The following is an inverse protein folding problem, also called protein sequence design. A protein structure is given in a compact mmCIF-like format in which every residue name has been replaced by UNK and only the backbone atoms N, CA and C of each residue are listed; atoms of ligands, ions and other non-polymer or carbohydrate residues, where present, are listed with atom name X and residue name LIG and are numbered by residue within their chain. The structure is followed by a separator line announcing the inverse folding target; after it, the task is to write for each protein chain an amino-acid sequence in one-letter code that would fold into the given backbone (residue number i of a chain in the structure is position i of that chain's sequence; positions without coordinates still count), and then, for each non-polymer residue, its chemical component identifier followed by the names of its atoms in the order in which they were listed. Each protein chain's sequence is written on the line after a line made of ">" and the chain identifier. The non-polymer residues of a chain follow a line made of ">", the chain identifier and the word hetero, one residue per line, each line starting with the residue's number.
data_IF_021448667836
#
_entry.id   IF_021448667836
#
_cell.length_a   1.000
_cell.length_b   1.000
_cell.length_c   1.000
_cell.angle_alpha   90.00
_cell.angle_beta   90.00
_cell.angle_gamma   90.00
#
_symmetry.space_group_name_H-M   'P 1'
#
loop_
_entity.id
_entity.type
_entity.pdbx_description
1 polymer ?
#
# COMPACT_ATOMS: atom_id res chain seq x y z
N UNK A 1 15.81 -14.47 24.29
CA UNK A 1 15.89 -14.86 22.35
C UNK A 1 16.10 -13.53 21.43
N UNK A 2 16.65 -12.94 20.77
CA UNK A 2 16.84 -11.88 20.41
C UNK A 2 15.66 -11.72 19.29
N UNK A 3 14.80 -10.76 19.28
CA UNK A 3 13.84 -10.86 18.26
C UNK A 3 14.06 -9.58 17.13
N UNK A 4 14.44 -8.20 18.07
CA UNK A 4 15.34 -7.44 17.48
C UNK A 4 16.24 -6.96 16.98
N UNK A 5 16.92 -6.06 16.10
CA UNK A 5 18.36 -5.86 16.26
C UNK A 5 18.26 -4.54 17.09
N UNK A 6 19.25 -4.57 18.29
CA UNK A 6 19.48 -3.99 19.49
C UNK A 6 20.31 -2.62 18.47
N UNK A 7 21.29 -2.60 17.66
CA UNK A 7 21.59 -1.38 17.22
C UNK A 7 20.49 -0.09 16.68
N UNK A 8 19.65 -1.24 15.76
CA UNK A 8 18.77 -0.29 15.30
C UNK A 8 17.80 0.25 16.11
N UNK A 9 17.27 -0.52 17.39
CA UNK A 9 16.68 -0.15 19.00
C UNK A 9 17.70 1.18 19.22
N UNK A 10 18.75 1.21 19.21
CA UNK A 10 19.52 2.00 19.94
C UNK A 10 19.65 3.42 19.10
N UNK A 11 19.90 3.29 17.85
CA UNK A 11 19.78 4.74 16.43
C UNK A 11 18.57 5.34 16.84
N UNK A 12 17.26 4.98 18.33
CA UNK A 12 16.82 6.31 18.74
C UNK A 12 17.24 7.15 19.60
N UNK A 13 17.00 8.29 19.41
CA UNK A 13 18.04 9.51 20.74
C UNK A 13 16.47 10.27 21.38
N UNK A 14 15.70 9.56 21.32
CA UNK A 14 14.12 9.72 22.25
C UNK A 14 13.93 11.19 21.80
N UNK A 15 14.18 12.36 21.01
CA UNK A 15 14.31 13.16 20.55
C UNK A 15 12.38 14.12 20.26
N UNK A 16 11.65 13.44 19.67
CA UNK A 16 9.85 13.62 20.24
C UNK A 16 9.73 13.85 18.87
N UNK A 17 10.66 13.96 17.26
CA UNK A 17 9.94 14.82 16.36
C UNK A 17 9.04 13.44 15.92
N UNK A 18 9.26 12.27 16.05
CA UNK A 18 8.29 11.21 15.12
C UNK A 18 7.35 11.12 15.79
N UNK A 19 6.61 11.97 16.65
CA UNK A 19 4.96 11.97 17.54
C UNK A 19 4.08 12.56 16.71
N UNK A 20 4.50 13.68 16.08
CA UNK A 20 3.61 14.73 15.42
C UNK A 20 3.39 14.12 14.26
N UNK A 21 4.10 13.14 13.66
CA UNK A 21 3.92 12.78 12.20
C UNK A 21 3.39 11.16 12.53
N UNK A 22 3.29 10.66 13.84
CA UNK A 22 2.10 9.50 14.33
C UNK A 22 0.85 9.33 14.50
N UNK A 23 0.20 8.98 13.56
CA UNK A 23 -1.23 8.96 13.40
C UNK A 23 -2.33 8.56 14.66
N UNK A 24 -1.70 7.43 15.57
CA UNK A 24 -1.92 6.90 16.62
C UNK A 24 -1.69 7.82 17.80
N UNK A 25 -0.72 8.41 17.77
CA UNK A 25 -0.38 9.39 18.75
C UNK A 25 -0.96 10.47 18.80
N UNK A 26 -0.90 11.15 17.86
CA UNK A 26 -1.67 12.46 17.23
C UNK A 26 -3.04 12.14 17.46
N UNK A 27 -4.14 10.74 17.42
CA UNK A 27 -5.41 10.64 18.04
C UNK A 27 -5.44 10.23 19.59
N UNK A 28 -4.46 9.65 20.16
CA UNK A 28 -4.37 9.09 21.39
C UNK A 28 -3.64 9.95 22.53
N UNK A 29 -2.60 10.67 22.53
CA UNK A 29 -2.14 11.56 22.88
C UNK A 29 -0.84 10.94 24.22
N UNK A 30 -1.11 9.61 24.09
CA UNK A 30 -0.39 8.55 24.74
C UNK A 30 0.97 8.02 24.36
N UNK A 31 1.79 8.16 25.21
CA UNK A 31 3.20 7.99 24.67
C UNK A 31 3.33 6.55 24.22
N UNK A 32 2.93 5.49 24.84
CA UNK A 32 3.44 3.98 24.16
C UNK A 32 2.53 4.22 23.03
N UNK A 33 1.70 4.74 22.63
CA UNK A 33 1.20 4.74 21.24
C UNK A 33 1.74 5.40 20.33
N UNK A 34 3.34 5.76 20.65
CA UNK A 34 4.10 6.74 19.81
C UNK A 34 5.24 5.89 19.44
N UNK A 35 5.70 6.33 18.44
CA UNK A 35 6.37 5.18 17.53
C UNK A 35 8.02 5.37 18.61
N UNK A 36 8.35 6.49 19.49
CA UNK A 36 9.62 6.09 20.72
C UNK A 36 8.81 5.50 21.52
N UNK A 37 7.72 5.25 22.28
CA UNK A 37 7.42 4.89 23.03
C UNK A 37 7.24 2.95 22.64
N UNK A 38 7.03 3.12 21.78
CA UNK A 38 6.82 1.69 21.21
C UNK A 38 8.38 1.27 21.33
N UNK A 39 9.30 1.89 20.39
CA UNK A 39 10.87 1.36 20.68
C UNK A 39 11.05 1.22 22.13
N UNK A 40 10.99 1.97 22.75
CA UNK A 40 10.89 1.67 24.54
C UNK A 40 10.34 0.37 25.02
N UNK A 41 9.30 0.34 24.67
CA UNK A 41 8.45 -0.99 24.83
C UNK A 41 9.47 -2.27 24.17
N UNK A 42 9.44 -2.29 23.15
CA UNK A 42 10.60 -3.34 21.99
C UNK A 42 11.69 -3.44 23.28
N UNK A 43 12.58 -2.60 23.08
CA UNK A 43 13.64 -2.69 24.18
C UNK A 43 13.72 -3.30 25.26
N UNK A 44 12.24 -2.57 26.13
CA UNK A 44 12.17 -3.69 27.43
C UNK A 44 11.81 -5.05 27.41
N UNK A 45 11.18 -5.45 26.42
CA UNK A 45 10.52 -6.76 26.13
C UNK A 45 12.40 -7.39 25.68
N UNK A 46 12.82 -6.90 24.89
CA UNK A 46 14.46 -7.55 24.34
C UNK A 46 15.15 -7.37 25.36
N UNK A 47 15.39 -6.62 26.65
CA UNK A 47 15.96 -7.03 27.52
C UNK A 47 15.61 -7.83 28.48
N UNK A 48 14.46 -8.41 28.65
CA UNK A 48 13.51 -9.09 29.59
C UNK A 48 13.35 -8.66 30.93
N UNK A 49 12.94 -6.90 31.03
CA UNK A 49 12.55 -6.39 31.98
C UNK A 49 10.72 -6.39 31.72
N UNK A 50 10.42 -6.08 30.49
CA UNK A 50 8.81 -6.65 30.01
C UNK A 50 8.43 -7.49 29.51
N UNK A 51 6.87 -8.23 29.82
CA UNK A 51 6.40 -9.39 29.72
C UNK A 51 5.81 -8.74 28.42
N UNK A 52 5.33 -9.63 27.18
CA UNK A 52 4.47 -9.06 26.36
C UNK A 52 3.28 -9.20 26.83
N UNK A 53 2.70 -8.59 27.88
CA UNK A 53 1.21 -8.27 28.48
C UNK A 53 0.20 -8.08 27.14
N UNK A 54 -1.14 -8.56 27.43
CA UNK A 54 -1.88 -8.01 26.70
C UNK A 54 -2.27 -6.42 26.19
N UNK A 55 -1.58 -5.90 27.33
CA UNK A 55 -2.02 -4.26 26.95
C UNK A 55 -0.52 -3.94 26.71
N UNK A 56 0.92 -4.15 26.35
CA UNK A 56 1.70 -4.24 25.72
C UNK A 56 1.54 -4.35 24.34
N UNK A 57 1.37 -5.69 24.00
CA UNK A 57 0.63 -6.10 22.77
C UNK A 57 -0.27 -5.12 21.60
N UNK A 58 -1.76 -4.55 22.58
CA UNK A 58 -2.41 -3.94 22.08
C UNK A 58 -1.65 -2.50 21.65
N UNK A 59 -0.53 -1.66 22.03
CA UNK A 59 -0.05 -1.06 21.58
C UNK A 59 0.81 -0.64 20.89
N UNK A 60 1.26 -2.01 20.10
CA UNK A 60 2.23 -2.73 19.09
C UNK A 60 1.05 -2.87 18.03
N UNK A 61 0.21 -3.37 17.81
CA UNK A 61 -0.67 -3.60 17.11
C UNK A 61 -1.71 -2.21 16.82
N UNK A 62 -1.71 -1.42 17.31
CA UNK A 62 -2.23 0.07 17.33
C UNK A 62 -1.36 0.54 16.06
N UNK A 63 -0.12 0.20 16.00
CA UNK A 63 0.97 0.65 15.03
C UNK A 63 0.42 0.50 13.66
N UNK A 64 0.32 1.34 12.75
CA UNK A 64 -0.23 1.39 11.18
C UNK A 64 0.69 0.70 10.02
N UNK A 65 2.12 0.73 10.53
CA UNK A 65 3.31 0.44 9.83
C UNK A 65 3.49 1.51 9.13
N UNK A 66 2.79 2.79 8.99
CA UNK A 66 2.95 3.71 7.87
C UNK A 66 4.31 4.48 7.28
N UNK A 67 4.95 4.01 8.58
CA UNK A 67 6.73 5.13 7.92
C UNK A 67 6.63 6.34 8.16
N UNK A 68 5.79 6.79 8.63
CA UNK A 68 5.72 8.80 8.42
C UNK A 68 6.45 9.16 9.88
N UNK A 69 6.90 8.12 10.99
CA UNK A 69 8.15 8.75 11.89
C UNK A 69 9.26 8.30 11.21
N UNK A 70 9.23 7.61 10.30
CA UNK A 70 10.99 7.37 9.68
C UNK A 70 10.94 8.55 8.58
N UNK A 71 10.36 9.27 8.42
CA UNK A 71 10.66 10.48 7.26
C UNK A 71 10.79 11.54 7.93
N UNK A 72 10.39 11.56 9.52
CA UNK A 72 10.57 12.65 10.36
C UNK A 72 11.44 12.60 11.23
N UNK A 73 12.18 11.38 11.29
CA UNK A 73 13.24 11.28 11.83
C UNK A 73 14.53 11.34 11.38
N UNK A 74 15.65 12.32 12.49
CA UNK A 74 16.55 13.07 12.29
C UNK A 74 17.80 12.02 12.12
N UNK A 75 17.60 10.77 12.95
CA UNK A 75 18.41 10.18 13.29
C UNK A 75 18.53 8.60 12.33
N UNK A 76 17.91 8.86 11.28
CA UNK A 76 17.23 7.70 10.15
C UNK A 76 17.01 6.35 10.33
N UNK A 77 16.38 6.30 12.27
CA UNK A 77 15.82 5.24 12.46
C UNK A 77 14.13 4.59 11.43
N UNK A 78 15.23 3.23 11.31
CA UNK A 78 14.09 2.48 10.32
C UNK A 78 13.26 1.71 11.43
N UNK A 79 11.86 2.45 11.42
CA UNK A 79 11.47 1.71 12.67
C UNK A 79 10.24 1.11 12.00
N UNK A 80 10.38 0.84 10.36
CA UNK A 80 9.32 -0.08 10.29
C UNK A 80 10.34 -1.70 10.42
N UNK A 81 11.66 -1.59 9.96
CA UNK A 81 11.92 -2.72 10.36
C UNK A 81 12.03 -3.32 11.96
N UNK A 82 11.79 -2.38 13.01
CA UNK A 82 11.65 -2.47 14.34
C UNK A 82 10.41 -3.63 14.59
N UNK A 83 9.66 -2.33 13.93
CA UNK A 83 7.78 -3.22 14.10
C UNK A 83 7.51 -4.84 13.62
N UNK A 84 8.31 -4.76 12.35
CA UNK A 84 7.90 -5.77 11.40
C UNK A 84 9.09 -7.52 11.89
N UNK A 85 10.09 -7.16 12.89
CA UNK A 85 10.50 -7.93 13.51
C UNK A 85 9.66 -8.35 15.45
N UNK A 86 9.15 -7.30 15.71
CA UNK A 86 8.21 -7.22 16.81
C UNK A 86 6.77 -8.02 16.64
N UNK A 87 6.43 -7.62 15.51
CA UNK A 87 4.99 -8.67 15.57
C UNK A 87 5.03 -9.89 15.62
N UNK A 88 6.43 -10.70 14.74
CA UNK A 88 6.20 -11.94 14.93
C UNK A 88 6.63 -12.60 16.41
N UNK A 89 7.60 -12.18 17.42
CA UNK A 89 7.33 -12.00 18.78
C UNK A 89 5.96 -12.16 19.61
N UNK A 90 5.60 -11.00 19.24
CA UNK A 90 4.01 -10.98 19.92
C UNK A 90 3.01 -11.51 19.10
N UNK A 91 3.18 -11.79 17.64
CA UNK A 91 1.97 -12.96 17.58
C UNK A 91 2.02 -14.27 18.45
N UNK A 92 3.37 -15.22 18.97
CA UNK A 92 3.68 -15.66 19.65
C UNK A 92 3.20 -16.21 20.73
N UNK A 93 2.86 -15.03 21.30
CA UNK A 93 2.19 -14.71 22.86
C UNK A 93 0.84 -14.49 23.15
N UNK A 94 -0.17 -14.40 21.55
CA UNK A 94 -1.13 -14.40 21.47
C UNK A 94 -2.15 -15.62 21.94
N UNK A 95 -3.19 -15.84 22.51
CA UNK A 95 -4.36 -16.94 22.71
C UNK A 95 -3.71 -17.45 21.21
N UNK A 96 -4.02 -18.80 21.22
CA UNK A 96 -4.49 -19.60 20.17
C UNK A 96 -5.47 -19.39 19.20
N UNK A 97 -7.06 -19.16 19.08
CA UNK A 97 -8.18 -18.55 18.95
C UNK A 97 -7.38 -17.43 17.73
N UNK A 98 -6.89 -16.60 18.39
CA UNK A 98 -6.70 -14.85 17.90
C UNK A 98 -5.44 -15.37 16.63
N UNK A 99 -4.44 -16.37 17.22
CA UNK A 99 -3.71 -16.64 15.94
C UNK A 99 -4.66 -17.18 14.79
N UNK A 100 -5.22 -18.54 15.18
CA UNK A 100 -5.79 -18.91 14.38
C UNK A 100 -6.77 -17.80 13.07
N UNK A 101 -7.26 -17.02 13.71
CA UNK A 101 -8.20 -16.08 13.27
C UNK A 101 -7.31 -14.69 12.29
N UNK A 102 -6.65 -14.46 12.64
CA UNK A 102 -5.49 -13.84 12.02
C UNK A 102 -4.63 -14.55 10.72
N UNK A 103 -4.43 -15.88 11.17
CA UNK A 103 -3.96 -16.30 10.02
C UNK A 103 -4.97 -16.96 8.74
N UNK A 104 -6.22 -17.29 9.44
CA UNK A 104 -7.73 -17.10 8.27
C UNK A 104 -7.88 -16.35 7.48
N UNK A 105 -7.26 -14.43 8.30
CA UNK A 105 -7.86 -13.11 7.69
C UNK A 105 -6.21 -13.45 6.87
N UNK A 106 -4.92 -13.39 6.84
CA UNK A 106 -3.97 -13.86 5.63
C UNK A 106 -4.01 -14.50 4.89
N UNK A 107 -4.76 -15.97 5.20
CA UNK A 107 -5.00 -16.80 4.03
C UNK A 107 -6.31 -16.31 2.67
N UNK A 108 -7.61 -15.36 3.78
CA UNK A 108 -8.28 -14.86 3.06
C UNK A 108 -8.03 -13.50 1.90
N UNK A 109 -7.12 -13.34 1.54
CA UNK A 109 -6.11 -12.51 1.21
C UNK A 109 -5.09 -13.10 0.56
N UNK A 110 -4.51 -13.60 0.92
CA UNK A 110 -3.02 -14.24 -0.14
C UNK A 110 -3.34 -15.79 -0.90
N UNK A 111 -4.49 -16.76 -0.48
CA UNK A 111 -4.84 -17.48 -1.38
C UNK A 111 -6.09 -17.39 -2.58
N UNK A 112 -5.71 -17.60 -3.63
CA UNK A 112 -6.25 -17.06 -4.84
C UNK A 112 -7.97 -17.62 -5.10
N UNK A 113 -7.99 -18.75 -4.49
CA UNK A 113 -9.29 -19.37 -4.78
C UNK A 113 -10.27 -18.85 -3.23
N UNK A 114 -9.62 -18.91 -2.40
CA UNK A 114 -10.62 -18.27 -0.74
C UNK A 114 -10.93 -17.11 -1.25
N UNK A 115 -9.50 -16.10 -1.99
CA UNK A 115 -10.02 -14.43 -1.96
C UNK A 115 -11.26 -14.66 -3.07
N UNK A 116 -11.30 -15.11 -4.22
CA UNK A 116 -12.39 -15.40 -5.40
C UNK A 116 -13.29 -15.76 -4.80
N UNK A 117 -13.31 -16.92 -4.04
CA UNK A 117 -14.97 -17.32 -3.46
C UNK A 117 -15.42 -16.27 -2.75
N UNK A 118 -14.91 -15.86 -1.61
CA UNK A 118 -15.33 -14.61 -0.55
C UNK A 118 -15.31 -13.24 -1.30
N UNK A 119 -15.06 -13.02 -2.47
CA UNK A 119 -15.45 -11.42 -2.70
C UNK A 119 -16.34 -11.82 -3.96
N UNK A 120 -16.69 -12.96 -4.66
CA UNK A 120 -17.78 -13.11 -5.67
C UNK A 120 -19.48 -12.39 -5.12
N UNK A 121 -19.79 -12.93 -4.47
CA UNK A 121 -20.70 -12.21 -3.67
C UNK A 121 -21.10 -10.66 -3.31
N UNK A 122 -19.36 -10.10 -3.10
CA UNK A 122 -19.89 -8.19 -2.77
C UNK A 122 -19.43 -8.23 -4.60
N UNK A 123 -19.02 -8.71 -5.29
CA UNK A 123 -19.31 -8.22 -6.86
C UNK A 123 -20.92 -8.19 -7.65
N UNK A 124 -21.69 -8.49 -7.06
CA UNK A 124 -22.96 -8.46 -7.70
C UNK A 124 -23.57 -7.22 -6.95
N UNK A 125 -23.25 -6.23 -5.68
CA UNK A 125 -23.28 -5.51 -5.76
C UNK A 125 -22.48 -4.14 -5.84
N UNK A 126 -21.39 -4.51 -6.36
CA UNK A 126 -20.43 -3.44 -7.16
C UNK A 126 -20.96 -2.44 -7.63
N UNK A 127 -20.05 -1.39 -6.89
CA UNK A 127 -20.31 0.13 -7.70
C UNK A 127 -21.95 0.57 -7.52
N UNK A 128 -22.86 0.13 -6.58
CA UNK A 128 -23.58 0.44 -6.15
C UNK A 128 -23.73 1.48 -5.01
N UNK A 129 -24.09 2.46 -5.40
CA UNK A 129 -24.47 3.68 -4.37
C UNK A 129 -25.58 4.08 -3.05
N UNK A 130 -26.18 2.90 -3.20
CA UNK A 130 -27.38 2.61 -1.80
C UNK A 130 -26.55 1.59 -0.91
N UNK A 131 -25.27 1.10 -1.15
CA UNK A 131 -24.73 0.13 0.08
C UNK A 131 -24.60 0.58 1.28
N UNK A 132 -25.20 0.56 2.60
CA UNK A 132 -24.52 1.39 3.50
C UNK A 132 -24.18 -0.20 4.96
N UNK A 133 -23.48 0.51 5.76
CA UNK A 133 -22.92 -0.49 6.74
C UNK A 133 -21.68 -0.93 6.32
N UNK A 134 -21.84 -2.13 6.70
CA UNK A 134 -20.77 -3.25 6.16
C UNK A 134 -21.10 -3.02 4.85
N UNK A 135 -21.82 -3.13 3.87
CA UNK A 135 -21.75 -3.58 2.27
C UNK A 135 -21.39 -2.42 1.79
N UNK A 136 -21.33 -1.51 2.68
CA UNK A 136 -20.53 0.12 1.95
C UNK A 136 -19.37 -0.74 1.51
N UNK A 137 -18.15 -1.65 2.16
CA UNK A 137 -17.03 -1.89 1.05
C UNK A 137 -17.66 -3.10 0.11
N UNK A 138 -18.40 -3.64 -0.07
CA UNK A 138 -18.44 -4.03 -1.81
C UNK A 138 -19.46 -3.16 -2.15
N UNK A 139 -19.81 -2.45 -1.83
CA UNK A 139 -20.87 -0.99 -2.72
C UNK A 139 -19.45 -0.17 -3.46
N UNK A 140 -18.21 -0.21 -2.69
CA UNK A 140 -17.03 0.72 -3.45
C UNK A 140 -15.81 -0.48 -3.95
N UNK A 141 -16.15 -1.60 -4.12
CA UNK A 141 -15.46 -2.08 -5.08
C UNK A 141 -15.49 -1.87 -6.47
N UNK A 142 -14.93 -1.55 -7.21
CA UNK A 142 -15.14 -1.03 -8.45
C UNK A 142 -15.92 -2.11 -9.57
N UNK A 143 -16.59 -1.57 -10.67
CA UNK A 143 -17.46 -2.70 -11.90
C UNK A 143 -16.30 -2.49 -12.82
N UNK A 144 -15.95 -4.15 -12.89
CA UNK A 144 -15.10 -4.26 -13.47
C UNK A 144 -15.58 -4.52 -14.92
N UNK A 145 -14.59 -3.89 -15.77
CA UNK A 145 -14.75 -3.63 -17.30
C UNK A 145 -14.09 -4.63 -18.42
N UNK A 146 -13.25 -4.77 -17.86
CA UNK A 146 -12.52 -5.88 -18.76
C UNK A 146 -11.96 -6.98 -18.08
N UNK A 147 -12.49 -8.13 -18.62
CA UNK A 147 -12.43 -9.70 -17.84
C UNK A 147 -11.52 -10.57 -18.14
N UNK A 148 -10.48 -10.24 -19.25
CA UNK A 148 -9.32 -10.64 -19.71
C UNK A 148 -8.06 -10.51 -18.97
N UNK A 149 -7.46 -11.45 -18.88
CA UNK A 149 -6.30 -11.44 -18.73
C UNK A 149 -5.10 -10.29 -19.54
N UNK A 150 -3.93 -9.86 -18.63
CA UNK A 150 -3.16 -9.58 -19.61
C UNK A 150 -2.43 -10.55 -20.23
N UNK A 151 -1.49 -10.38 -21.83
CA UNK A 151 -1.08 -11.26 -22.81
C UNK A 151 0.14 -10.83 -22.05
N UNK A 152 0.95 -12.20 -21.78
CA UNK A 152 2.47 -12.34 -20.95
C UNK A 152 3.57 -11.46 -22.03
N UNK A 153 3.48 -11.03 -22.69
CA UNK A 153 4.30 -9.79 -23.70
C UNK A 153 3.21 -8.91 -24.21
N UNK A 154 3.53 -7.69 -24.08
CA UNK A 154 3.16 -6.54 -24.63
C UNK A 154 4.12 -5.54 -24.93
N UNK A 155 4.11 -5.52 -26.15
CA UNK A 155 5.09 -4.78 -27.33
C UNK A 155 5.16 -3.03 -26.62
N UNK A 156 6.12 -2.43 -26.43
CA UNK A 156 5.95 -1.05 -26.83
C UNK A 156 5.46 -0.21 -28.06
N UNK A 157 4.44 1.00 -27.69
CA UNK A 157 4.03 2.03 -28.97
C UNK A 157 5.27 3.01 -29.48
N UNK A 158 6.12 2.08 -30.43
CA UNK A 158 7.41 2.99 -31.19
C UNK A 158 8.73 2.62 -30.57
N UNK A 159 9.78 3.26 -30.15
CA UNK A 159 11.29 2.98 -29.88
C UNK A 159 10.67 1.75 -28.16
N UNK A 160 11.47 0.90 -28.18
CA UNK A 160 12.11 0.27 -27.18
C UNK A 160 13.33 1.04 -26.00
N UNK A 161 12.26 1.34 -25.46
CA UNK A 161 13.20 2.05 -24.15
C UNK A 161 13.49 1.32 -22.89
N UNK A 162 13.02 0.02 -22.64
CA UNK A 162 13.28 -0.81 -21.30
C UNK A 162 12.72 -1.80 -21.48
N UNK A 163 12.26 -2.66 -20.84
CA UNK A 163 11.67 -3.91 -20.13
C UNK A 163 11.19 -4.04 -19.08
N UNK A 164 9.89 -3.78 -18.50
CA UNK A 164 9.28 -4.03 -17.47
C UNK A 164 8.84 -5.53 -17.17
N UNK A 165 8.86 -5.83 -15.80
CA UNK A 165 8.09 -7.17 -15.52
C UNK A 165 6.84 -6.54 -14.63
N UNK A 166 6.10 -6.21 -14.68
CA UNK A 166 4.66 -5.92 -14.21
C UNK A 166 3.55 -6.78 -13.24
N UNK A 167 4.39 -6.47 -11.62
CA UNK A 167 3.60 -6.99 -10.61
C UNK A 167 2.04 -7.05 -10.59
N UNK A 168 0.86 -8.05 -10.75
CA UNK A 168 -0.02 -7.48 -11.01
C UNK A 168 -1.13 -7.48 -9.50
N UNK A 169 -0.22 -8.27 -8.61
CA UNK A 169 -0.53 -7.78 -6.91
C UNK A 169 -1.64 -8.93 -6.83
N UNK A 170 -1.64 -9.24 -5.84
CA UNK A 170 -3.11 -10.16 -5.21
C UNK A 170 -4.34 -9.22 -4.97
N UNK A 171 -4.33 -8.49 -4.51
CA UNK A 171 -5.87 -7.57 -4.35
C UNK A 171 -5.89 -6.93 -5.03
N UNK A 172 -4.80 -6.26 -6.05
CA UNK A 172 -5.19 -5.08 -7.06
C UNK A 172 -5.58 -6.12 -8.27
N UNK A 173 -4.95 -7.95 -8.73
CA UNK A 173 -5.54 -8.11 -9.76
C UNK A 173 -6.90 -8.56 -9.58
N UNK A 174 -7.29 -8.88 -8.60
CA UNK A 174 -8.61 -9.87 -8.44
C UNK A 174 -9.67 -8.12 -8.29
N UNK A 175 -9.54 -7.10 -7.59
CA UNK A 175 -9.95 -5.89 -7.82
C UNK A 175 -10.27 -4.69 -7.93
N UNK A 176 -8.83 -4.23 -8.74
CA UNK A 176 -8.64 -3.60 -10.01
C UNK A 176 -7.75 -3.61 -10.92
N UNK A 177 -8.05 -4.75 -11.54
CA UNK A 177 -7.50 -5.29 -12.45
C UNK A 177 -7.38 -4.58 -13.59
N UNK A 178 -8.42 -3.15 -14.38
CA UNK A 178 -8.69 -2.16 -15.11
C UNK A 178 -7.26 -1.82 -14.86
N UNK A 179 -7.08 -1.13 -13.56
CA UNK A 179 -5.55 -0.32 -13.59
C UNK A 179 -4.32 -1.03 -13.78
N UNK A 180 -4.13 -2.50 -13.66
CA UNK A 180 -3.27 -3.24 -14.48
C UNK A 180 -3.41 -2.89 -15.47
N UNK A 181 -4.32 -3.33 -16.87
CA UNK A 181 -4.69 -2.85 -18.06
C UNK A 181 -4.17 -1.43 -18.15
N UNK A 182 -4.60 -0.41 -17.78
CA UNK A 182 -4.46 1.14 -17.72
C UNK A 182 -2.69 1.19 -17.52
N UNK A 183 -2.34 0.19 -16.49
CA UNK A 183 -0.80 0.38 -16.14
C UNK A 183 0.11 0.05 -17.56
N UNK A 184 -0.43 -1.22 -17.98
CA UNK A 184 0.44 -1.63 -19.09
C UNK A 184 0.14 -1.14 -20.19
N UNK A 185 -0.84 -0.67 -20.34
CA UNK A 185 -0.83 0.38 -22.05
C UNK A 185 0.00 1.77 -21.84
N UNK A 186 0.15 2.44 -20.58
CA UNK A 186 0.52 3.78 -19.70
C UNK A 186 1.91 3.40 -20.39
N UNK A 187 2.60 2.56 -19.89
CA UNK A 187 3.85 1.93 -19.90
C UNK A 187 4.80 1.94 -20.95
N UNK A 188 3.43 1.19 -22.32
CA UNK A 188 3.54 0.66 -23.68
C UNK A 188 3.88 2.22 -23.92
N UNK A 189 3.34 2.93 -23.98
CA UNK A 189 2.61 4.28 -24.36
C UNK A 189 4.29 5.39 -24.01
N UNK A 190 4.78 4.95 -22.93
CA UNK A 190 5.85 5.53 -22.59
C UNK A 190 7.25 4.99 -23.29
N UNK A 191 7.05 3.70 -24.09
CA UNK A 191 8.09 3.07 -24.68
C UNK A 191 8.61 2.05 -24.20
N UNK A 192 8.25 1.26 -23.12
CA UNK A 192 8.24 0.31 -22.70
C UNK A 192 7.92 -0.92 -23.24
N UNK A 193 8.41 -2.53 -23.26
CA UNK A 193 8.21 -3.55 -23.49
C UNK A 193 7.73 -4.03 -22.02
N UNK A 194 6.54 -4.77 -21.92
CA UNK A 194 5.75 -5.18 -20.71
C UNK A 194 5.74 -6.62 -20.64
N UNK A 195 6.40 -7.61 -19.50
CA UNK A 195 5.95 -8.65 -19.58
C UNK A 195 4.89 -8.83 -18.40
N UNK A 196 3.99 -9.80 -18.49
CA UNK A 196 3.40 -10.28 -16.99
C UNK A 196 3.22 -11.60 -16.95
N UNK A 197 4.67 -11.99 -15.93
CA UNK A 197 3.98 -13.51 -15.54
C UNK A 197 2.97 -14.36 -15.69
N UNK A 198 2.36 -15.48 -15.85
CA UNK A 198 1.48 -15.84 -14.81
C UNK A 198 2.08 -16.51 -13.70
N UNK A 199 0.52 -16.68 -13.07
CA UNK A 199 0.64 -17.05 -11.49
C UNK A 199 1.69 -16.47 -10.47
N UNK A 200 1.88 -14.68 -10.63
CA UNK A 200 2.66 -14.54 -9.80
C UNK A 200 2.57 -14.52 -8.38
N UNK A 201 1.63 -14.17 -7.75
CA UNK A 201 0.67 -14.60 -6.46
C UNK A 201 0.70 -13.29 -5.49
N UNK A 202 1.13 -13.77 -4.54
CA UNK A 202 0.86 -12.66 -3.28
C UNK A 202 2.55 -11.96 -2.68
N UNK A 203 2.98 -10.74 -3.16
CA UNK A 203 4.11 -9.87 -2.61
C UNK A 203 4.68 -10.37 -1.11
N UNK A 204 3.55 -10.66 0.16
CA UNK A 204 3.74 -10.82 1.48
C UNK A 204 3.54 -10.06 2.04
N UNK A 205 3.20 -8.64 1.80
CA UNK A 205 3.34 -7.57 2.52
C UNK A 205 1.92 -7.57 3.63
N UNK A 206 0.69 -8.37 3.10
CA UNK A 206 -0.23 -8.48 4.54
C UNK A 206 -0.28 -9.26 5.09
N UNK A 207 1.01 -10.97 5.25
CA UNK A 207 1.34 -11.49 5.99
C UNK A 207 2.06 -11.15 7.04
N UNK A 208 3.14 -10.04 6.27
CA UNK A 208 4.13 -9.17 7.38
C UNK A 208 3.74 -8.48 8.04
N UNK A 209 2.45 -7.72 7.63
CA UNK A 209 2.24 -6.64 8.44
C UNK A 209 1.26 -7.36 9.78
N UNK A 210 0.61 -8.55 9.69
CA UNK A 210 0.25 -9.15 10.47
C UNK A 210 1.14 -10.14 11.24
N UNK A 211 2.76 -10.46 11.16
CA UNK A 211 3.39 -11.15 12.08
C UNK A 211 3.81 -12.01 11.31
N UNK A 212 3.15 -12.72 10.28
CA UNK A 212 3.30 -13.76 9.94
C UNK A 212 4.93 -14.02 8.76
N UNK A 213 5.73 -13.62 9.09
CA UNK A 213 6.63 -13.76 8.82
C UNK A 213 7.19 -14.98 7.60
N UNK A 214 7.15 -15.76 8.59
CA UNK A 214 7.21 -17.14 7.56
C UNK A 214 6.88 -17.18 6.61
N UNK A 215 5.43 -17.13 6.55
CA UNK A 215 4.86 -17.11 5.33
C UNK A 215 5.18 -15.63 4.43
N UNK A 216 5.53 -14.57 4.74
CA UNK A 216 5.68 -13.65 3.62
C UNK A 216 6.71 -13.76 3.36
N UNK A 217 7.44 -14.31 3.86
CA UNK A 217 8.91 -14.73 3.13
C UNK A 217 8.86 -15.69 2.05
N UNK A 218 8.06 -17.06 2.15
CA UNK A 218 7.71 -17.88 1.27
C UNK A 218 7.14 -17.11 0.31
N UNK A 219 6.32 -16.45 0.28
CA UNK A 219 5.39 -15.79 -0.85
C UNK A 219 6.69 -14.47 -1.46
N UNK A 220 7.30 -14.02 -1.19
CA UNK A 220 8.24 -13.21 -1.42
C UNK A 220 9.25 -13.77 -2.26
N UNK A 221 10.00 -15.23 -1.66
CA UNK A 221 10.73 -16.07 -2.63
C UNK A 221 10.19 -16.62 -3.62
N UNK A 222 8.70 -17.23 -3.37
CA UNK A 222 8.42 -17.51 -4.78
C UNK A 222 8.23 -16.22 -5.71
N UNK A 223 7.27 -15.06 -5.65
CA UNK A 223 7.68 -13.80 -6.79
C UNK A 223 8.78 -13.30 -6.91
N UNK A 224 9.56 -12.98 -5.91
CA UNK A 224 10.84 -13.02 -6.26
C UNK A 224 11.72 -13.81 -7.52
N UNK A 225 11.76 -15.16 -7.54
CA UNK A 225 12.18 -15.99 -8.65
C UNK A 225 10.95 -15.54 -9.66
N UNK A 226 10.18 -15.31 -9.89
CA UNK A 226 8.94 -14.93 -10.91
C UNK A 226 9.09 -14.17 -11.33
N UNK A 227 9.79 -12.85 -10.75
CA UNK A 227 10.12 -11.71 -11.40
C UNK A 227 11.68 -11.77 -12.09
N UNK A 228 12.54 -12.09 -11.65
CA UNK A 228 13.99 -12.60 -11.42
C UNK A 228 13.94 -13.30 -13.06
N UNK A 229 13.29 -14.18 -12.78
CA UNK A 229 13.60 -15.06 -14.45
C UNK A 229 13.18 -13.98 -15.78
N UNK A 230 12.32 -13.81 -15.38
CA UNK A 230 12.21 -12.31 -16.80
C UNK A 230 13.19 -12.08 -17.36
N UNK A 231 14.32 -11.22 -16.89
CA UNK A 231 15.60 -10.53 -17.02
C UNK A 231 15.02 -9.06 -17.15
N UNK A 232 14.02 -8.26 -16.73
CA UNK A 232 13.57 -7.29 -17.37
C UNK A 232 14.20 -6.59 -16.17
N UNK A 233 14.62 -5.01 -16.69
CA UNK A 233 15.56 -3.96 -16.33
C UNK A 233 14.47 -3.92 -15.25
N UNK A 234 13.38 -3.57 -15.35
CA UNK A 234 12.32 -2.80 -14.07
C UNK A 234 11.76 -3.73 -13.74
N UNK A 235 11.16 -3.64 -12.51
CA UNK A 235 9.89 -4.53 -11.41
C UNK A 235 9.21 -3.67 -11.23
N UNK A 236 7.71 -3.56 -11.62
CA UNK A 236 6.98 -2.69 -11.84
C UNK A 236 5.66 -2.77 -10.57
N UNK A 237 5.33 -2.16 -9.97
CA UNK A 237 3.90 -1.96 -9.10
C UNK A 237 3.29 -0.73 -9.56
N UNK A 238 1.98 -0.74 -9.39
CA UNK A 238 1.18 0.01 -8.96
C UNK A 238 0.42 0.24 -8.08
N UNK A 239 0.77 -0.65 -6.82
CA UNK A 239 0.16 -0.62 -5.62
C UNK A 239 1.09 -0.54 -4.49
N UNK A 240 1.26 0.48 -3.75
CA UNK A 240 1.97 1.25 -3.03
C UNK A 240 2.54 0.56 -2.22
N UNK A 241 1.79 -0.52 -1.08
CA UNK A 241 2.06 -1.53 -0.29
C UNK A 241 3.25 -2.87 -0.82
N UNK A 242 2.57 -2.58 -2.08
CA UNK A 242 3.45 -4.14 -3.02
C UNK A 242 4.16 -3.51 -3.04
N UNK A 243 5.01 -2.45 -3.70
CA UNK A 243 5.94 -1.39 -3.97
C UNK A 243 7.03 -1.23 -2.70
N UNK A 244 5.99 -0.72 -2.38
CA UNK A 244 7.84 -0.80 -0.51
C UNK A 244 7.80 -1.91 0.17
N UNK A 245 7.46 -3.43 -0.10
CA UNK A 245 7.99 -4.61 0.28
C UNK A 245 8.92 -4.88 -0.90
N UNK A 246 8.53 -4.80 -2.10
CA UNK A 246 9.20 -5.35 -3.01
C UNK A 246 10.66 -4.92 -3.08
N UNK A 247 10.77 -3.61 -2.69
CA UNK A 247 12.00 -2.65 -3.04
C UNK A 247 12.95 -3.15 -0.76
N UNK A 248 12.15 -3.72 -0.83
CA UNK A 248 12.92 -4.45 1.00
C UNK A 248 13.08 -6.11 0.79
N UNK A 249 12.90 -6.59 -0.12
CA UNK A 249 13.22 -8.49 -0.55
C UNK A 249 14.34 -9.06 -0.09
N UNK A 250 15.50 -7.84 -0.38
CA UNK A 250 16.94 -8.40 0.17
C UNK A 250 17.16 -8.35 1.44
N UNK A 251 15.79 -7.43 2.12
CA UNK A 251 16.23 -7.39 3.96
C UNK A 251 15.28 -8.49 4.18
N UNK A 252 14.32 -8.77 3.56
CA UNK A 252 13.29 -9.42 3.87
C UNK A 252 14.05 -11.49 3.88
N UNK A 253 14.68 -11.49 2.59
CA UNK A 253 15.46 -12.44 2.32
C UNK A 253 16.56 -12.36 1.98
N UNK A 254 17.46 -11.97 3.04
CA UNK A 254 18.61 -11.81 2.80
C UNK A 254 19.57 -13.32 2.58
N UNK A 255 20.27 -12.76 1.92
CA UNK A 255 21.36 -13.61 0.80
C UNK A 255 20.36 -14.21 -0.49
N UNK A 256 19.47 -13.90 -0.46
CA UNK A 256 18.46 -14.34 -2.05
C UNK A 256 18.82 -13.19 -2.96
N UNK A 257 19.51 -13.92 -3.95
CA UNK A 257 19.74 -13.25 -5.11
C UNK A 257 18.72 -12.67 -5.74
N UNK A 258 18.06 -13.68 -6.13
CA UNK A 258 16.45 -13.04 -6.93
C UNK A 258 15.85 -11.63 -6.48
N UNK A 259 15.62 -12.18 -4.84
CA UNK A 259 15.39 -11.13 -3.87
C UNK A 259 16.10 -9.57 -4.19
N UNK A 260 17.02 -9.87 -3.81
CA UNK A 260 18.08 -8.78 -4.27
C UNK A 260 18.03 -8.21 -5.63
N UNK A 261 17.62 -8.58 -6.36
CA UNK A 261 17.79 -8.37 -7.65
C UNK A 261 16.36 -7.52 -8.14
N UNK A 262 15.16 -8.09 -7.97
CA UNK A 262 13.75 -7.34 -7.42
C UNK A 262 13.94 -6.04 -6.90
N UNK A 263 14.39 -6.08 -5.34
CA UNK A 263 14.40 -4.89 -4.94
C UNK A 263 15.48 -4.01 -5.50
N UNK A 264 16.61 -3.67 -6.26
CA UNK A 264 17.20 -3.16 -7.02
C UNK A 264 16.52 -2.66 -8.38
N UNK A 265 15.77 -3.71 -8.73
CA UNK A 265 14.50 -2.92 -10.04
C UNK A 265 13.45 -2.01 -9.57
N UNK A 266 13.28 -2.56 -8.37
CA UNK A 266 11.55 -2.38 -7.95
C UNK A 266 11.07 -0.96 -8.17
N UNK A 267 10.82 -0.36 -8.85
CA UNK A 267 9.57 0.70 -9.13
C UNK A 267 8.59 1.07 -9.00
N UNK A 268 7.68 2.18 -8.54
CA UNK A 268 6.03 2.43 -8.75
C UNK A 268 5.82 2.77 -10.37
N UNK A 269 4.84 2.57 -10.70
CA UNK A 269 4.56 2.22 -11.96
C UNK A 269 4.45 4.27 -12.28
N UNK A 270 3.72 5.33 -11.02
CA UNK A 270 4.12 6.36 -11.54
C UNK A 270 5.51 7.14 -11.54
N UNK A 271 6.55 6.77 -10.36
CA UNK A 271 7.61 6.96 -10.63
C UNK A 271 8.33 6.79 -12.11
N UNK A 272 8.10 5.60 -12.38
CA UNK A 272 8.31 5.02 -14.08
C UNK A 272 8.18 5.85 -14.74
N UNK A 273 6.62 5.99 -14.69
CA UNK A 273 5.91 7.05 -15.98
C UNK A 273 6.72 8.20 -16.08
N UNK A 274 7.06 9.06 -14.70
CA UNK A 274 7.89 10.31 -15.21
C UNK A 274 8.95 10.76 -14.97
N UNK A 275 9.61 9.66 -14.99
CA UNK A 275 11.20 9.70 -15.16
C UNK A 275 11.07 8.71 -16.67
N UNK A 276 10.70 8.68 -17.00
CA UNK A 276 10.67 8.25 -19.20
C UNK A 276 9.85 9.30 -19.45
N UNK A 277 8.56 9.88 -19.31
CA UNK A 277 7.73 10.96 -19.61
C UNK A 277 6.89 9.98 -20.35
N UNK A 278 5.86 11.25 -20.32
CA UNK A 278 4.64 10.53 -21.22
C UNK A 278 4.42 11.27 -22.61
N UNK A 279 4.21 10.84 -23.73
CA UNK A 279 3.41 11.67 -24.87
C UNK A 279 2.46 12.56 -24.60
N UNK A 280 2.00 13.77 -25.03
CA UNK A 280 1.26 15.07 -25.16
C UNK A 280 -0.26 14.25 -24.63
N UNK A 281 -1.03 14.17 -23.48
CA UNK A 281 -2.49 14.11 -23.19
C UNK A 281 -3.29 14.26 -24.38
N UNK A 282 -4.32 13.64 -24.82
CA UNK A 282 -5.05 13.92 -25.98
C UNK A 282 -6.32 14.18 -25.62
N UNK A 283 -6.65 13.71 -24.04
CA UNK A 283 -8.24 14.18 -24.06
C UNK A 283 -8.49 15.58 -22.69
N UNK A 284 -8.83 16.09 -22.88
CA UNK A 284 -8.86 16.75 -21.49
C UNK A 284 -10.00 16.82 -20.54
N UNK A 285 -9.57 16.61 -19.19
CA UNK A 285 -10.26 16.21 -17.89
C UNK A 285 -10.72 17.44 -17.35
N UNK A 286 -11.09 18.18 -17.40
CA UNK A 286 -11.87 19.68 -16.79
C UNK A 286 -12.60 19.01 -15.58
N UNK A 287 -11.65 18.72 -14.30
CA UNK A 287 -11.93 18.71 -13.22
C UNK A 287 -10.71 18.93 -11.88
N UNK A 288 -11.33 19.10 -11.03
CA UNK A 288 -10.25 19.41 -9.83
C UNK A 288 -9.89 18.60 -8.73
N UNK A 289 -8.64 18.45 -8.89
CA UNK A 289 -8.21 16.70 -8.58
C UNK A 289 -7.58 17.18 -7.28
N UNK A 290 -7.46 16.42 -6.23
CA UNK A 290 -6.59 16.55 -5.08
C UNK A 290 -5.67 14.83 -4.72
N UNK A 291 -4.41 15.39 -4.90
CA UNK A 291 -3.92 14.01 -4.17
C UNK A 291 -3.95 13.74 -2.84
N UNK A 292 -4.45 12.26 -2.46
CA UNK A 292 -3.74 11.23 -1.44
C UNK A 292 -2.29 10.66 -1.51
N UNK A 293 -1.70 11.08 -0.51
CA UNK A 293 -0.27 10.47 -0.55
C UNK A 293 -0.20 8.95 0.17
N UNK A 294 -0.82 7.67 -0.58
CA UNK A 294 -0.51 6.73 0.38
C UNK A 294 1.03 6.82 1.35
N UNK A 295 0.67 6.25 2.02
CA UNK A 295 2.06 5.88 3.15
C UNK A 295 2.82 5.69 2.67
N UNK A 296 3.34 4.22 2.21
CA UNK A 296 3.91 3.41 1.58
C UNK A 296 4.62 3.78 0.30
N UNK A 297 4.15 4.63 -0.50
CA UNK A 297 4.23 5.51 -1.74
C UNK A 297 5.32 6.29 -1.36
N UNK A 298 4.68 7.46 -0.31
CA UNK A 298 5.35 8.87 -0.03
C UNK A 298 6.59 8.38 0.94
N UNK A 299 6.10 7.51 2.20
CA UNK A 299 7.31 7.59 3.36
C UNK A 299 8.42 6.04 2.53
N UNK A 300 7.49 4.86 2.36
CA UNK A 300 8.06 3.58 2.23
C UNK A 300 9.01 3.57 0.48
N UNK A 301 8.45 4.58 -0.13
CA UNK A 301 9.38 4.66 -1.51
C UNK A 301 9.72 6.24 -2.15
N UNK A 302 9.65 7.32 -1.28
CA UNK A 302 10.02 8.62 -1.46
C UNK A 302 9.62 9.20 -2.62
N UNK A 303 8.18 8.63 -3.09
CA UNK A 303 7.69 9.07 -4.93
C UNK A 303 6.07 9.85 -4.27
N UNK A 304 6.21 11.06 -4.28
CA UNK A 304 5.32 11.95 -4.16
C UNK A 304 4.72 13.13 -5.06
N UNK A 305 6.03 13.76 -5.61
CA UNK A 305 6.09 14.71 -6.51
C UNK A 305 5.61 14.42 -8.04
N UNK A 306 6.42 13.17 -8.08
CA UNK A 306 6.39 12.40 -9.62
C UNK A 306 4.39 12.32 -9.68
N UNK A 307 4.37 12.09 -8.82
CA UNK A 307 2.08 11.85 -9.06
C UNK A 307 1.51 13.17 -9.68
N UNK A 308 2.01 14.11 -8.89
CA UNK A 308 1.87 15.74 -9.12
C UNK A 308 2.19 15.95 -10.50
N UNK A 309 3.45 15.92 -10.51
CA UNK A 309 3.82 16.33 -12.14
C UNK A 309 3.37 15.64 -13.06
N UNK A 310 3.19 14.15 -13.21
CA UNK A 310 2.27 13.24 -14.01
C UNK A 310 0.95 14.01 -14.15
N UNK A 311 -0.38 14.09 -13.00
CA UNK A 311 -1.26 14.82 -12.95
C UNK A 311 -1.97 16.04 -13.64
N UNK A 312 -0.94 16.91 -13.21
CA UNK A 312 -0.67 18.37 -13.82
C UNK A 312 -0.29 18.39 -15.57
N UNK A 313 -0.18 17.32 -16.23
CA UNK A 313 0.09 17.42 -17.45
C UNK A 313 -0.96 16.85 -18.11
N UNK A 314 -2.03 16.44 -17.26
CA UNK A 314 -3.37 16.05 -17.56
C UNK A 314 -4.16 17.68 -18.22
N UNK A 315 -4.35 18.42 -19.71
CA UNK A 315 -5.15 19.05 -19.75
C UNK A 315 -6.25 19.07 -19.33
N UNK A 316 -6.74 20.53 -18.98
CA UNK A 316 -7.58 20.86 -17.84
C UNK A 316 -8.28 20.25 -16.25
N UNK A 317 -6.82 19.20 -16.38
CA UNK A 317 -6.88 19.21 -14.21
C UNK A 317 -6.45 20.45 -13.62
N UNK A 318 -6.99 20.06 -12.42
CA UNK A 318 -7.00 21.36 -11.79
C UNK A 318 -6.18 20.76 -10.21
N UNK A 319 -4.72 20.92 -9.70
CA UNK A 319 -4.69 20.40 -8.97
C UNK A 319 -4.82 21.19 -7.52
N UNK A 320 -5.52 20.43 -6.67
CA UNK A 320 -5.60 21.51 -5.46
C UNK A 320 -4.57 20.26 -4.31
N UNK A 321 -3.87 21.09 -3.50
CA UNK A 321 -3.57 20.53 -2.27
C UNK A 321 -4.36 19.48 -1.18
N UNK A 322 -4.73 18.65 -1.15
CA UNK A 322 -4.89 18.20 0.27
C UNK A 322 -4.28 18.21 1.79
N UNK A 323 -4.59 18.65 2.50
CA UNK A 323 -3.89 19.10 3.70
C UNK A 323 -4.20 17.59 4.69
N UNK A 324 -2.94 17.35 5.43
CA UNK A 324 -2.54 15.88 5.53
C UNK A 324 -2.26 15.13 4.40
N UNK A 325 -2.04 15.40 3.56
CA UNK A 325 -2.59 14.22 2.23
C UNK A 325 -1.72 13.18 2.50
N UNK A 326 -0.42 12.98 3.22
CA UNK A 326 0.50 12.04 3.58
C UNK A 326 0.08 11.45 5.00
N UNK A 327 -0.90 11.77 5.23
CA UNK A 327 -1.76 11.13 6.66
C UNK A 327 -1.98 9.74 6.35
N UNK A 328 -2.28 8.36 6.80
CA UNK A 328 -2.78 7.41 6.47
C UNK A 328 -4.18 7.26 6.69
N UNK A 329 -4.68 7.06 5.48
CA UNK A 329 -6.61 6.87 5.91
C UNK A 329 -7.25 5.64 6.82
N UNK A 330 -5.96 4.72 7.59
CA UNK A 330 -6.59 4.06 8.49
C UNK A 330 -6.28 2.84 7.82
N UNK A 331 -6.56 2.31 6.61
CA UNK A 331 -6.84 1.04 5.70
C UNK A 331 -5.53 0.08 6.51
N UNK A 332 -4.25 0.44 6.03
CA UNK A 332 -3.33 -0.02 6.25
C UNK A 332 -3.10 -1.51 6.51
N UNK A 333 -3.36 -2.40 4.92
CA UNK A 333 -3.37 -3.78 4.87
C UNK A 333 -4.95 -4.89 5.39
N UNK A 334 -4.57 -4.93 6.47
CA UNK A 334 -6.07 -5.74 7.11
C UNK A 334 -6.19 -4.73 8.37
N UNK A 335 -5.51 -3.96 8.99
CA UNK A 335 -5.88 -3.19 9.81
C UNK A 335 -7.38 -2.74 10.14
N UNK A 336 -7.97 -2.12 9.23
CA UNK A 336 -9.46 -1.72 9.39
C UNK A 336 -10.11 -2.80 9.60
N UNK A 337 -9.86 -3.88 9.62
CA UNK A 337 -11.09 -5.21 9.93
C UNK A 337 -10.22 -5.73 11.57
N UNK A 338 -8.56 -5.51 12.10
CA UNK A 338 -7.92 -5.99 13.21
C UNK A 338 -8.25 -4.43 14.26
N UNK A 339 -8.15 -3.55 14.18
CA UNK A 339 -8.57 -2.72 14.93
C UNK A 339 -9.45 -1.26 13.96
N UNK A 340 -10.92 -1.91 13.91
CA UNK A 340 -11.85 -1.07 13.40
C UNK A 340 -11.88 0.34 13.63
N UNK A 341 -11.83 0.52 15.34
CA UNK A 341 -12.00 1.62 16.20
C UNK A 341 -11.01 2.66 15.58
N UNK A 342 -9.93 2.53 15.59
CA UNK A 342 -8.67 3.63 15.30
C UNK A 342 -9.26 3.89 13.71
N UNK A 343 -8.91 2.90 12.85
CA UNK A 343 -9.24 2.79 11.53
C UNK A 343 -10.54 4.05 11.17
N UNK A 344 -11.33 3.55 11.80
CA UNK A 344 -12.60 4.74 11.82
C UNK A 344 -12.32 5.92 11.79
N UNK A 345 -11.38 5.98 13.37
CA UNK A 345 -11.03 7.82 13.48
C UNK A 345 -9.96 8.19 12.23
N UNK A 346 -9.06 7.68 11.86
CA UNK A 346 -8.47 8.27 10.98
C UNK A 346 -8.81 8.72 9.92
N UNK A 347 -9.75 7.93 9.23
CA UNK A 347 -10.89 7.72 8.14
C UNK A 347 -11.95 9.00 8.43
N UNK A 348 -12.02 8.87 9.32
CA UNK A 348 -13.14 10.46 9.82
C UNK A 348 -12.53 12.07 9.36
N UNK A 349 -11.06 11.65 9.85
CA UNK A 349 -10.16 12.60 9.61
C UNK A 349 -9.63 13.02 8.55
N UNK A 350 -9.36 12.29 7.49
CA UNK A 350 -9.55 12.21 5.97
C UNK A 350 -10.04 12.52 5.24
N UNK A 351 -11.47 11.94 5.57
CA UNK A 351 -12.74 12.61 4.62
C UNK A 351 -12.88 13.98 5.17
N UNK A 352 -12.55 14.75 6.52
CA UNK A 352 -12.69 16.10 6.82
C UNK A 352 -11.87 16.84 5.53
N UNK A 353 -10.31 16.64 5.54
CA UNK A 353 -9.80 17.07 4.70
C UNK A 353 -10.20 16.93 3.09
N UNK A 354 -10.85 15.83 2.38
CA UNK A 354 -11.19 15.58 1.51
C UNK A 354 -12.61 16.54 0.95
N UNK A 355 -13.40 16.73 1.90
CA UNK A 355 -14.47 17.99 2.13
C UNK A 355 -13.84 18.77 2.20
N UNK A 356 -13.43 19.40 2.31
CA UNK A 356 -12.68 20.23 2.52
C UNK A 356 -12.02 20.86 1.50
N UNK A 357 -11.34 19.85 0.91
CA UNK A 357 -10.74 20.29 -0.30
C UNK A 357 -11.90 20.91 -1.69
N UNK A 358 -12.61 20.79 -1.54
CA UNK A 358 -13.73 20.88 -2.51
C UNK A 358 -13.44 20.48 -3.67
N UNK A 359 -12.08 18.78 -4.04
CA UNK A 359 -11.92 18.32 -5.08
C UNK A 359 -13.36 17.58 -5.84
N UNK A 360 -13.48 17.47 -6.98
CA UNK A 360 -14.37 16.55 -7.83
C UNK A 360 -13.56 14.78 -7.54
N UNK A 361 -12.38 14.97 -7.31
CA UNK A 361 -11.45 13.66 -7.62
C UNK A 361 -10.48 13.76 -6.70
N UNK A 362 -10.84 12.59 -6.00
CA UNK A 362 -9.10 12.20 -5.33
C UNK A 362 -8.29 10.98 -5.67
N UNK A 363 -7.30 11.11 -6.28
CA UNK A 363 -6.21 10.39 -6.68
C UNK A 363 -5.52 9.75 -5.73
N UNK A 364 -5.71 8.66 -6.03
CA UNK A 364 -4.83 7.44 -4.29
C UNK A 364 -4.43 6.26 -5.25
N UNK A 365 -3.17 6.21 -5.32
CA UNK A 365 -2.03 5.18 -5.77
C UNK A 365 -1.82 3.47 -4.81
N UNK A 366 -2.97 3.48 -4.33
CA UNK A 366 -3.25 2.06 -3.40
C UNK A 366 -4.61 1.75 -3.29
N UNK A 367 -4.82 0.06 -3.68
CA UNK A 367 -5.62 -0.16 -3.66
C UNK A 367 -6.49 -0.18 -2.06
N UNK A 368 -5.86 -0.03 -1.10
CA UNK A 368 -6.88 -0.65 0.15
C UNK A 368 -7.00 1.05 0.73
N UNK A 369 -6.36 2.11 0.29
CA UNK A 369 -6.87 3.36 0.53
C UNK A 369 -8.02 4.08 -0.86
N UNK A 370 -7.91 3.11 -1.87
CA UNK A 370 -9.27 3.56 -2.59
C UNK A 370 -10.50 3.11 -1.86
N UNK A 371 -10.23 1.36 -1.27
CA UNK A 371 -11.52 0.73 -0.75
C UNK A 371 -11.93 1.61 0.43
N UNK A 372 -10.80 1.92 1.47
CA UNK A 372 -11.26 2.54 2.48
C UNK A 372 -11.86 3.88 2.28
N UNK A 373 -11.42 4.98 1.66
CA UNK A 373 -11.86 6.30 1.35
C UNK A 373 -13.46 6.15 0.67
N UNK A 374 -13.73 5.25 -0.73
CA UNK A 374 -14.68 4.82 -1.25
C UNK A 374 -15.39 4.62 -0.21
N UNK A 375 -15.42 3.75 0.48
CA UNK A 375 -16.03 3.35 1.46
C UNK A 375 -17.03 4.19 2.12
N UNK A 376 -15.91 4.88 2.78
CA UNK A 376 -16.22 5.66 3.86
C UNK A 376 -17.19 7.53 3.29
N UNK A 377 -16.68 7.56 2.16
CA UNK A 377 -17.07 8.64 1.07
C UNK A 377 -18.63 8.34 0.74
N UNK A 378 -19.35 7.18 0.67
CA UNK A 378 -20.23 5.94 0.02
C UNK A 378 -21.23 6.67 1.18
N UNK A 379 -21.05 5.80 2.67
CA UNK A 379 -21.58 5.97 3.62
C UNK A 379 -21.81 7.24 4.36
N UNK A 380 -20.85 8.61 3.79
CA UNK A 380 -21.33 10.00 4.57
C UNK A 380 -22.25 10.38 3.10
N UNK A 381 -22.44 10.08 1.75
CA UNK A 381 -22.76 10.76 0.73
C UNK A 381 -22.08 11.71 0.18
N UNK A 382 -20.71 11.43 0.40
CA UNK A 382 -20.16 12.52 -0.28
C UNK A 382 -19.88 12.52 -2.19
N UNK A 383 -20.11 13.60 -2.56
CA UNK A 383 -20.15 13.41 -4.12
C UNK A 383 -18.84 13.34 -4.96
N UNK A 384 -17.57 13.15 -4.12
CA UNK A 384 -16.07 13.23 -4.50
C UNK A 384 -16.12 11.59 -5.22
N UNK A 385 -15.53 11.77 -6.20
CA UNK A 385 -14.66 10.38 -6.99
C UNK A 385 -13.35 10.24 -6.34
N UNK A 386 -13.07 8.72 -5.90
CA UNK A 386 -11.64 8.45 -5.22
C UNK A 386 -11.11 7.18 -6.34
N UNK A 387 -10.58 8.12 -7.45
CA UNK A 387 -9.76 6.99 -8.46
C UNK A 387 -8.09 6.83 -8.13
N UNK A 388 -7.66 5.56 -9.33
CA UNK A 388 -6.39 5.78 -9.00
C UNK A 388 -5.41 6.57 -10.11
N UNK A 389 -4.16 7.55 -9.94
CA UNK A 389 -3.86 8.18 -10.31
C UNK A 389 -3.55 7.65 -12.22
N UNK A 390 -3.14 6.42 -12.38
CA UNK A 390 -2.83 5.63 -13.35
C UNK A 390 -4.47 5.90 -14.49
N UNK A 391 -5.05 5.17 -13.49
CA UNK A 391 -6.79 5.43 -14.42
C UNK A 391 -7.10 6.95 -14.77
N UNK A 392 -6.97 7.81 -14.15
CA UNK A 392 -6.82 8.99 -14.64
C UNK A 392 -5.75 9.54 -15.89
N UNK A 393 -4.64 9.03 -16.10
CA UNK A 393 -3.75 8.99 -16.78
C UNK A 393 -4.18 8.58 -18.44
N UNK A 394 -4.53 7.09 -17.80
CA UNK A 394 -5.25 6.07 -18.74
C UNK A 394 -6.42 6.99 -20.07
N UNK A 395 -7.41 7.70 -19.23
CA UNK A 395 -8.33 8.37 -19.46
C UNK A 395 -8.06 9.45 -20.55
N UNK A 396 -6.93 9.94 -19.92
CA UNK A 396 -6.83 11.44 -20.73
C UNK A 396 -5.80 11.17 -22.25
N UNK A 397 -4.90 10.03 -22.02
CA UNK A 397 -4.11 9.09 -23.22
C UNK A 397 -4.92 8.68 -24.16
N UNK A 398 -6.46 8.27 -23.51
CA UNK A 398 -7.17 7.52 -24.65
C UNK A 398 -6.65 5.88 -24.62
N UNK A 399 -5.91 5.30 -23.39
CA UNK A 399 -5.61 3.96 -23.54
C UNK A 399 -6.27 3.15 -22.74
#
# INVERSE_FOLDING_TARGET
>A
MRFVDVDELLSCVHCGLCQSACPTYVELGTEADSPRGRIHLMRAMEEGRLEPSPEVVRHLDLCLGCRACETACPSGVRYGRLVEAARPFVERHRPLPARAARRALAAAFTVPWIRRTLLAPARLIAGRRWTRGWLAFAGALPRRRRARHLPAVLEPEGAVCGTAVLVTGCVAETLFGDTNHATAALLRHAGVRVLVPRHQGCCGALPLHLGARDRAAALAARLARTLADTGADWVVSNAAGCGALLREYDHLLPGDRMAATVARGARDALELLAELGLPPARVVLDRTVAVHDPCHLAHGQGVRGQVRTLLASIPGVRLVELSDSDTCCGSAGTYNLTEPAMARRLLDRKLATVTASRADIIAAANPGCLLQMRAGALQRGLGVEIEHPIDLLARAHGV
#
